data_IF_886245919294
#
_entry.id   IF_886245919294
#
_cell.length_a   1.000
_cell.length_b   1.000
_cell.length_c   1.000
_cell.angle_alpha   90.00
_cell.angle_beta   90.00
_cell.angle_gamma   90.00
#
_symmetry.space_group_name_H-M   'P 1'
#
loop_
_entity.id
_entity.type
_entity.pdbx_description
1 polymer ?
#
# COMPACT_ATOMS: atom_id res chain seq x y z
N UNK A 1 36.15 -49.46 -38.00
CA UNK A 1 35.72 -50.60 -36.98
C UNK A 1 35.94 -50.80 -35.08
N UNK A 2 35.37 -50.28 -34.62
CA UNK A 2 35.46 -49.91 -32.98
C UNK A 2 36.54 -49.29 -32.52
N UNK A 3 36.45 -48.50 -31.18
CA UNK A 3 35.32 -48.12 -30.70
C UNK A 3 35.64 -47.12 -29.81
N UNK A 4 35.18 -46.82 -28.21
CA UNK A 4 35.25 -46.09 -27.43
C UNK A 4 34.99 -44.35 -26.76
N UNK A 5 34.25 -44.34 -26.38
CA UNK A 5 33.62 -43.25 -25.28
C UNK A 5 33.31 -41.91 -25.58
N UNK A 6 32.74 -41.12 -25.90
CA UNK A 6 32.37 -39.74 -24.82
C UNK A 6 31.67 -40.06 -23.33
N UNK A 7 32.66 -38.80 -22.77
CA UNK A 7 32.56 -38.63 -21.17
C UNK A 7 30.70 -38.42 -21.65
N UNK A 8 30.51 -39.30 -21.00
CA UNK A 8 28.54 -38.58 -20.29
C UNK A 8 29.13 -37.35 -18.92
N UNK A 9 28.93 -36.51 -18.94
CA UNK A 9 27.82 -36.08 -17.76
C UNK A 9 27.20 -34.17 -18.48
N UNK A 10 26.03 -34.23 -18.10
CA UNK A 10 25.09 -33.17 -18.27
C UNK A 10 24.83 -32.26 -17.20
N UNK A 11 24.76 -30.73 -17.39
CA UNK A 11 24.06 -30.05 -16.49
C UNK A 11 22.76 -30.29 -16.74
N UNK A 12 21.86 -30.75 -15.50
CA UNK A 12 20.56 -31.14 -15.64
C UNK A 12 19.55 -29.44 -15.99
N UNK A 13 18.69 -29.88 -16.04
CA UNK A 13 17.25 -29.49 -16.16
C UNK A 13 17.27 -27.52 -17.07
N UNK A 14 17.02 -27.41 -18.36
CA UNK A 14 15.85 -26.73 -19.07
C UNK A 14 14.86 -27.06 -19.11
N UNK A 15 14.17 -28.33 -18.54
CA UNK A 15 12.48 -28.81 -18.47
C UNK A 15 11.67 -27.61 -18.04
N UNK A 16 11.04 -27.01 -19.05
CA UNK A 16 9.37 -26.07 -18.74
C UNK A 16 9.29 -25.37 -18.30
N UNK A 17 8.89 -24.37 -18.45
CA UNK A 17 8.11 -23.63 -18.88
C UNK A 17 7.38 -22.62 -19.98
N UNK A 18 7.02 -22.90 -20.80
CA UNK A 18 6.41 -22.22 -21.61
C UNK A 18 5.49 -21.69 -21.47
N UNK A 19 5.84 -20.20 -21.29
CA UNK A 19 5.25 -19.11 -20.67
C UNK A 19 3.34 -18.85 -21.38
N UNK A 20 2.91 -19.92 -20.86
CA UNK A 20 1.15 -19.94 -20.73
C UNK A 20 0.85 -19.30 -20.23
N UNK A 21 0.67 -18.01 -20.56
CA UNK A 21 -0.20 -17.50 -19.44
C UNK A 21 -1.19 -15.89 -20.06
N UNK A 22 -2.06 -17.15 -20.39
CA UNK A 22 -3.22 -16.76 -21.34
C UNK A 22 -4.28 -15.12 -20.22
N UNK A 23 -4.05 -13.97 -20.30
CA UNK A 23 -4.90 -12.92 -19.94
C UNK A 23 -6.21 -13.82 -20.05
N UNK A 24 -7.05 -13.91 -18.87
CA UNK A 24 -8.34 -13.85 -19.00
C UNK A 24 -8.50 -12.33 -18.85
N UNK A 25 -9.13 -11.90 -20.00
CA UNK A 25 -9.99 -11.02 -20.49
C UNK A 25 -11.02 -10.36 -19.51
N UNK A 26 -11.20 -9.67 -18.71
CA UNK A 26 -12.83 -8.71 -18.15
C UNK A 26 -12.90 -9.46 -16.77
N UNK A 27 -13.20 -9.24 -15.53
CA UNK A 27 -13.61 -9.44 -14.57
C UNK A 27 -14.35 -7.67 -14.31
N UNK A 28 -15.36 -7.25 -14.90
CA UNK A 28 -16.51 -6.26 -14.82
C UNK A 28 -16.80 -7.08 -13.29
N UNK A 29 -16.34 -7.09 -12.13
CA UNK A 29 -17.72 -7.34 -10.96
C UNK A 29 -18.66 -6.09 -10.91
N UNK A 30 -19.60 -6.54 -10.98
CA UNK A 30 -20.65 -6.15 -11.06
C UNK A 30 -20.89 -5.90 -9.41
N UNK A 31 -20.95 -4.27 -9.46
CA UNK A 31 -21.70 -3.64 -8.11
C UNK A 31 -22.90 -4.44 -7.97
N UNK A 32 -22.95 -4.92 -6.99
CA UNK A 32 -24.24 -5.32 -6.58
C UNK A 32 -25.24 -4.21 -5.47
N UNK A 33 -26.04 -3.49 -6.74
CA UNK A 33 -26.96 -2.41 -6.06
C UNK A 33 -27.64 -3.32 -4.95
N UNK A 34 -27.47 -2.95 -3.89
CA UNK A 34 -28.46 -3.86 -2.59
C UNK A 34 -29.40 -2.38 -2.30
N UNK A 35 -30.53 -2.95 -2.73
CA UNK A 35 -31.94 -2.10 -2.91
C UNK A 35 -31.85 -1.79 -0.94
N UNK A 36 -32.33 -0.42 -0.80
CA UNK A 36 -33.24 0.52 -0.12
C UNK A 36 -34.05 -0.16 1.21
N UNK A 37 -33.86 -0.70 2.40
CA UNK A 37 -35.13 -1.06 2.85
C UNK A 37 -34.73 -0.71 4.60
N UNK A 38 -35.10 0.17 5.26
CA UNK A 38 -35.88 0.25 6.68
C UNK A 38 -34.96 -0.15 7.39
N UNK A 39 -34.45 0.81 8.50
CA UNK A 39 -33.83 0.71 9.69
C UNK A 39 -34.79 2.04 10.41
N UNK A 40 -35.98 1.64 10.94
CA UNK A 40 -36.56 2.34 12.14
C UNK A 40 -36.09 2.39 13.30
N UNK A 41 -35.55 3.72 13.59
CA UNK A 41 -34.20 4.14 14.12
C UNK A 41 -35.69 3.80 16.02
N UNK A 42 -35.30 3.17 16.72
CA UNK A 42 -36.03 3.24 18.31
C UNK A 42 -35.66 4.37 18.73
N UNK A 43 -36.49 5.44 19.18
CA UNK A 43 -36.94 6.16 19.29
C UNK A 43 -36.66 6.49 20.77
N UNK A 44 -35.50 6.24 21.58
CA UNK A 44 -35.61 6.17 23.02
C UNK A 44 -35.14 7.32 23.57
N UNK A 45 -36.02 8.17 23.96
CA UNK A 45 -35.92 9.16 24.80
C UNK A 45 -35.21 8.39 26.20
N UNK A 46 -33.73 9.44 26.38
CA UNK A 46 -33.34 9.32 28.07
C UNK A 46 -32.83 10.97 28.45
N UNK A 47 -33.63 11.69 29.12
CA UNK A 47 -32.96 12.62 29.37
C UNK A 47 -32.05 12.54 30.77
N UNK A 48 -30.90 13.50 30.71
CA UNK A 48 -29.98 13.85 31.47
C UNK A 48 -28.83 13.16 31.50
N UNK A 49 -27.52 13.45 31.04
CA UNK A 49 -26.24 13.56 31.57
C UNK A 49 -25.68 14.69 30.38
N UNK A 50 -25.44 15.89 31.21
CA UNK A 50 -24.66 17.03 30.55
C UNK A 50 -23.24 16.50 30.95
N UNK A 51 -22.76 15.40 30.42
CA UNK A 51 -21.40 15.21 30.32
C UNK A 51 -20.85 15.80 29.14
N UNK A 52 -19.81 16.62 29.45
CA UNK A 52 -19.05 17.48 28.52
C UNK A 52 -19.31 16.67 27.02
N UNK A 53 -19.45 17.33 25.80
CA UNK A 53 -19.54 16.77 24.79
C UNK A 53 -17.92 17.41 24.32
N UNK A 54 -17.13 15.90 24.35
CA UNK A 54 -15.83 15.94 23.77
C UNK A 54 -15.83 16.26 22.92
N UNK A 55 -15.73 17.93 21.71
CA UNK A 55 -16.01 18.16 21.01
C UNK A 55 -14.40 17.55 20.06
N UNK A 56 -14.73 16.36 19.28
CA UNK A 56 -13.56 15.15 18.95
C UNK A 56 -14.79 14.17 18.01
N UNK A 57 -14.91 15.22 17.12
CA UNK A 57 -15.13 14.43 15.62
C UNK A 57 -13.55 14.36 15.50
N UNK A 58 -12.53 12.88 15.98
CA UNK A 58 -11.56 12.88 15.96
C UNK A 58 -11.44 12.36 14.43
N UNK A 59 -11.03 13.48 13.41
CA UNK A 59 -10.43 13.04 12.66
C UNK A 59 -8.87 11.90 12.70
N UNK A 60 -9.38 10.82 12.98
CA UNK A 60 -8.03 10.30 13.23
C UNK A 60 -7.21 11.07 12.18
N UNK A 61 -6.46 11.42 12.65
CA UNK A 61 -5.16 12.11 11.71
C UNK A 61 -3.77 11.10 11.64
N UNK A 62 -3.81 10.75 10.83
CA UNK A 62 -3.07 9.49 10.45
C UNK A 62 -1.43 10.08 11.34
N UNK A 63 -1.11 9.18 11.87
CA UNK A 63 0.26 9.56 13.08
C UNK A 63 0.90 9.23 12.24
N UNK A 64 1.69 10.88 11.61
CA UNK A 64 2.99 10.83 10.70
C UNK A 64 4.45 10.34 10.96
N UNK A 65 4.43 10.74 12.67
CA UNK A 65 5.64 10.34 13.07
C UNK A 65 6.68 9.50 12.66
N UNK A 66 6.32 8.03 12.70
CA UNK A 66 7.12 6.69 12.25
C UNK A 66 7.05 7.11 10.49
N UNK A 67 6.48 7.86 9.64
CA UNK A 67 6.81 8.31 8.63
C UNK A 67 7.95 9.29 8.31
N UNK A 68 8.16 10.18 9.25
CA UNK A 68 9.30 11.12 9.95
C UNK A 68 10.43 10.54 9.87
N UNK A 69 10.23 9.54 10.77
CA UNK A 69 11.33 9.19 11.55
C UNK A 69 12.16 8.12 10.49
N UNK A 70 11.09 7.45 9.56
CA UNK A 70 11.61 6.51 8.49
C UNK A 70 12.32 7.44 7.24
N UNK A 71 11.97 8.45 7.28
CA UNK A 71 12.64 9.83 5.69
C UNK A 71 13.62 10.06 6.18
N UNK A 72 13.63 10.51 8.13
CA UNK A 72 15.23 11.11 7.94
C UNK A 72 16.53 10.12 8.12
N UNK A 73 15.73 8.25 8.50
CA UNK A 73 17.11 7.57 8.10
C UNK A 73 17.10 7.32 6.61
N UNK A 74 16.51 7.44 5.82
CA UNK A 74 16.43 7.20 4.48
C UNK A 74 17.03 7.93 3.51
N UNK A 75 16.72 9.63 4.14
CA UNK A 75 17.43 10.60 3.33
C UNK A 75 18.81 11.01 4.05
N UNK A 76 19.48 10.16 5.05
CA UNK A 76 20.78 10.40 5.46
C UNK A 76 21.83 10.40 4.65
N UNK A 77 21.92 11.89 4.25
CA UNK A 77 23.24 11.92 2.90
C UNK A 77 22.65 11.98 1.27
N UNK A 78 21.51 11.02 1.28
CA UNK A 78 20.59 11.32 -0.17
C UNK A 78 19.91 12.10 -0.10
N UNK A 79 19.72 13.03 -1.13
CA UNK A 79 18.98 13.91 -1.70
C UNK A 79 17.25 13.79 -2.46
N UNK A 80 17.56 12.85 -3.13
CA UNK A 80 16.47 12.02 -3.63
C UNK A 80 16.34 10.16 -4.00
N UNK A 81 15.18 9.82 -3.16
CA UNK A 81 15.10 8.67 -3.16
C UNK A 81 13.84 7.92 -4.09
N UNK A 82 14.20 6.82 -4.62
CA UNK A 82 12.82 6.85 -5.50
C UNK A 82 11.30 5.81 -4.90
N UNK A 83 10.53 6.44 -4.74
CA UNK A 83 9.22 5.85 -4.25
C UNK A 83 8.88 4.35 -4.18
N UNK A 84 9.58 3.86 -5.33
CA UNK A 84 9.09 2.13 -4.58
C UNK A 84 10.47 1.93 -3.62
N UNK A 85 11.50 2.36 -3.43
CA UNK A 85 12.56 2.24 -2.29
C UNK A 85 11.70 2.63 -0.89
N UNK A 86 10.90 4.25 -0.92
CA UNK A 86 10.35 4.54 0.08
C UNK A 86 9.37 3.54 0.60
N UNK A 87 8.62 2.99 -0.87
CA UNK A 87 7.45 2.18 0.16
C UNK A 87 7.95 0.94 0.56
N UNK A 88 8.82 0.04 0.16
CA UNK A 88 9.80 -1.08 0.54
C UNK A 88 9.91 -0.86 1.46
N UNK A 89 10.31 0.29 2.16
CA UNK A 89 10.84 0.66 3.45
C UNK A 89 9.95 0.46 4.28
N UNK A 90 8.88 1.59 4.20
CA UNK A 90 7.50 1.95 4.87
C UNK A 90 7.11 0.47 5.16
N UNK A 91 6.85 -0.27 4.17
CA UNK A 91 6.71 -1.70 4.46
C UNK A 91 7.36 -2.38 5.83
N UNK A 92 8.77 -2.29 5.27
CA UNK A 92 10.00 -3.02 5.96
C UNK A 92 9.82 -2.37 7.63
N UNK A 93 9.32 -1.33 7.29
CA UNK A 93 8.75 -0.62 8.52
C UNK A 93 7.74 -0.84 9.27
N UNK A 94 6.72 -1.43 9.04
CA UNK A 94 5.53 -1.83 9.10
C UNK A 94 4.86 -0.61 9.53
N UNK A 95 4.76 0.22 8.66
CA UNK A 95 4.18 1.71 8.58
C UNK A 95 2.63 1.49 8.74
N UNK A 96 1.67 2.18 9.20
CA UNK A 96 0.20 2.13 8.75
C UNK A 96 -0.67 2.25 7.50
N UNK A 97 -1.49 1.13 7.40
CA UNK A 97 -1.95 1.03 6.19
C UNK A 97 -2.49 2.43 5.53
N UNK A 98 -3.00 3.08 5.74
CA UNK A 98 -3.41 4.63 5.71
C UNK A 98 -1.98 5.26 4.84
N UNK A 99 -0.84 5.22 5.21
CA UNK A 99 0.59 5.86 4.72
C UNK A 99 0.75 5.23 3.80
N UNK A 100 0.97 3.95 4.11
CA UNK A 100 1.13 2.88 2.93
C UNK A 100 -0.05 2.87 1.44
N UNK A 101 -0.74 3.15 1.76
CA UNK A 101 -1.94 3.64 0.87
C UNK A 101 -1.44 4.83 -0.24
N UNK A 102 -0.78 6.06 0.66
CA UNK A 102 -1.12 7.24 -0.03
C UNK A 102 0.45 7.37 -0.52
N UNK A 103 1.26 6.56 -0.18
CA UNK A 103 2.31 6.22 -1.05
C UNK A 103 2.40 5.77 -2.17
N UNK A 104 1.77 4.66 -2.12
CA UNK A 104 1.55 4.08 -3.21
C UNK A 104 0.71 4.60 -4.44
N UNK A 105 0.20 5.51 -3.42
CA UNK A 105 -0.94 6.87 -4.70
C UNK A 105 -0.12 7.70 -5.15
N UNK A 106 1.09 8.30 -5.00
CA UNK A 106 2.06 8.67 -5.63
C UNK A 106 2.67 7.73 -7.21
N UNK A 107 2.99 9.19 -8.04
CA UNK A 107 3.56 8.84 -9.44
C UNK A 107 4.78 7.81 -8.85
N UNK A 108 5.15 6.68 -9.92
CA UNK A 108 6.47 6.11 -9.76
C UNK A 108 7.87 7.80 -10.57
N UNK A 109 8.85 7.43 -9.26
CA UNK A 109 9.40 8.89 -9.37
C UNK A 109 10.50 8.93 -8.43
N UNK A 110 11.68 9.74 -8.46
CA UNK A 110 12.25 10.43 -7.46
C UNK A 110 11.76 11.41 -6.66
N UNK A 111 11.54 11.55 -5.07
CA UNK A 111 11.47 12.37 -4.34
C UNK A 111 12.20 13.11 -3.74
N UNK A 112 12.24 13.98 -3.55
CA UNK A 112 12.83 15.00 -2.26
C UNK A 112 12.22 14.88 -0.72
N UNK A 113 12.76 14.65 0.18
CA UNK A 113 11.57 15.13 1.58
C UNK A 113 10.76 16.19 1.59
N UNK A 114 11.14 17.16 1.08
CA UNK A 114 10.31 18.30 0.98
C UNK A 114 9.35 17.87 -0.23
N UNK A 115 9.51 17.32 -0.91
CA UNK A 115 8.40 17.30 -1.81
C UNK A 115 7.26 16.01 -1.40
N UNK A 116 7.87 15.02 -0.63
CA UNK A 116 6.86 13.65 0.01
C UNK A 116 6.23 14.32 1.11
N UNK A 117 6.54 15.47 1.78
CA UNK A 117 6.12 15.78 3.18
C UNK A 117 4.97 16.79 2.38
N UNK A 118 5.20 17.55 1.02
CA UNK A 118 4.01 18.60 0.32
C UNK A 118 3.01 17.20 0.10
N UNK A 119 3.47 16.47 -0.71
CA UNK A 119 2.48 15.23 -1.09
C UNK A 119 1.64 14.09 -0.48
N UNK A 120 2.08 14.21 0.85
CA UNK A 120 1.28 13.22 1.83
C UNK A 120 0.87 14.07 2.85
N UNK A 121 1.40 15.52 3.26
CA UNK A 121 0.71 16.63 4.33
C UNK A 121 -0.69 17.29 3.46
N UNK A 122 -0.54 17.20 2.16
CA UNK A 122 -1.23 18.29 1.32
C UNK A 122 -2.53 17.24 0.95
N UNK A 123 -3.43 16.93 1.92
CA UNK A 123 -4.65 16.33 1.37
C UNK A 123 -5.95 17.82 2.01
N UNK A 124 -6.12 18.67 1.26
CA UNK A 124 -6.98 19.20 1.00
C UNK A 124 -7.36 20.03 -0.27
N UNK A 125 -8.28 19.48 -1.14
CA UNK A 125 -8.87 20.18 -2.35
C UNK A 125 -9.93 19.38 -2.81
#
# INVERSE_FOLDING_TARGET
MSDDVPVTEAPTAKTAATRDVRLPDAILSDVPVVDTAAIDPPLTDLPGTAAAVPDEVGTEEVDTRPLDELLDELYHGQERISQVDIYRRAVAAELPAQLLSRLNALPQGEYAVDELADLLGGSAG
#
